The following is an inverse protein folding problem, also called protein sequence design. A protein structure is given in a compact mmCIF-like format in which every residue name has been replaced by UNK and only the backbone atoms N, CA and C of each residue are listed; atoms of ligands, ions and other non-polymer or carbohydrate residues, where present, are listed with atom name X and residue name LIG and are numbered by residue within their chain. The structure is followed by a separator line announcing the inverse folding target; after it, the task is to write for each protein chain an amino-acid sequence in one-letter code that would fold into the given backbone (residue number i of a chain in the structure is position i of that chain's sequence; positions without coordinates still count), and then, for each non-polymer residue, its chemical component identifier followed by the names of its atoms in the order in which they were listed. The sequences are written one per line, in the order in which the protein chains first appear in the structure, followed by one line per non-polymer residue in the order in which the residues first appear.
data_IF_984375457526
#
_entry.id   IF_984375457526
#
_cell.length_a   1.000
_cell.length_b   1.000
_cell.length_c   1.000
_cell.angle_alpha   90.00
_cell.angle_beta   90.00
_cell.angle_gamma   90.00
#
_symmetry.space_group_name_H-M   'P 1'
#
loop_
_entity.id
_entity.type
_entity.pdbx_description
1 polymer ?
#
# COMPACT_ATOMS: atom_id res chain seq x y z
N UNK A 1 16.98 -5.89 10.75
CA UNK A 1 17.14 -4.68 10.19
C UNK A 1 17.10 -4.80 8.71
N UNK A 2 16.61 -5.94 7.96
CA UNK A 2 17.04 -5.91 6.77
C UNK A 2 15.64 -5.55 5.27
N UNK A 3 14.18 -5.86 6.28
CA UNK A 3 13.40 -6.30 5.90
C UNK A 3 12.36 -4.44 5.59
N UNK A 4 12.90 -3.38 6.32
CA UNK A 4 12.65 -1.87 6.14
C UNK A 4 13.10 -1.80 5.02
N UNK A 5 15.17 -1.47 4.76
CA UNK A 5 15.90 -1.58 3.91
C UNK A 5 15.21 -2.11 2.80
N UNK A 6 15.12 -3.41 2.52
CA UNK A 6 15.06 -4.03 1.34
C UNK A 6 13.55 -3.62 0.60
N UNK A 7 12.52 -3.13 1.50
CA UNK A 7 11.29 -2.51 1.23
C UNK A 7 11.62 -0.79 0.72
N UNK A 8 12.64 -0.37 0.81
CA UNK A 8 12.78 1.07 0.77
C UNK A 8 13.61 0.69 -0.66
N UNK A 9 15.12 -0.13 -0.22
CA UNK A 9 15.22 -0.07 -2.26
C UNK A 9 14.77 -0.93 -2.98
N UNK A 10 13.87 -1.39 -2.78
CA UNK A 10 12.80 -1.90 -3.82
C UNK A 10 12.16 -1.12 -4.29
N UNK A 11 11.34 0.36 -3.77
CA UNK A 11 10.28 1.26 -3.84
C UNK A 11 11.44 2.14 -4.71
N UNK A 12 12.91 1.97 -4.28
CA UNK A 12 13.77 3.17 -5.29
C UNK A 12 13.74 2.51 -6.61
N UNK A 13 14.44 1.33 -6.58
CA UNK A 13 14.02 0.69 -7.66
C UNK A 13 13.53 0.37 -8.67
N UNK A 14 11.85 0.63 -8.21
CA UNK A 14 10.51 0.99 -8.85
C UNK A 14 10.09 2.39 -9.57
N UNK A 15 10.40 3.14 -8.20
CA UNK A 15 10.76 4.50 -8.76
C UNK A 15 12.02 4.80 -9.99
N UNK A 16 12.60 4.17 -10.02
CA UNK A 16 13.66 4.48 -11.19
C UNK A 16 13.65 3.71 -12.68
N UNK A 17 12.65 2.44 -12.04
CA UNK A 17 12.49 1.79 -13.54
C UNK A 17 10.93 2.19 -14.13
N UNK A 18 9.87 2.93 -13.36
CA UNK A 18 9.63 3.56 -14.16
C UNK A 18 9.61 4.92 -14.40
N UNK A 19 10.74 5.62 -13.88
CA UNK A 19 11.22 6.83 -14.14
C UNK A 19 12.10 6.23 -15.97
N UNK A 20 12.61 5.35 -15.82
CA UNK A 20 13.12 5.02 -16.99
C UNK A 20 12.46 4.66 -18.33
N UNK A 21 11.03 4.11 -18.13
CA UNK A 21 10.01 3.98 -19.09
C UNK A 21 8.96 5.73 -19.43
N UNK A 22 8.93 6.19 -18.32
CA UNK A 22 8.08 7.53 -18.56
C UNK A 22 9.40 8.29 -19.32
N UNK A 23 10.45 8.31 -19.46
CA UNK A 23 11.43 9.04 -20.14
C UNK A 23 11.46 8.69 -21.47
N UNK A 24 11.25 7.64 -22.00
CA UNK A 24 11.42 6.41 -23.41
C UNK A 24 10.01 6.39 -23.95
N UNK A 25 9.13 7.31 -23.23
CA UNK A 25 7.65 7.50 -23.95
C UNK A 25 7.16 8.36 -24.92
N UNK A 26 7.31 7.63 -25.67
CA UNK A 26 6.79 8.28 -27.49
C UNK A 26 5.42 8.52 -27.72
N UNK A 27 5.10 9.50 -27.84
CA UNK A 27 3.58 10.00 -29.08
C UNK A 27 3.20 9.03 -30.01
N UNK A 28 4.34 8.51 -30.75
CA UNK A 28 4.36 7.24 -32.26
C UNK A 28 3.81 6.15 -31.85
N UNK A 29 3.95 4.99 -32.44
CA UNK A 29 4.30 4.04 -32.26
C UNK A 29 5.17 3.19 -31.08
N UNK A 30 4.25 2.61 -30.16
CA UNK A 30 4.84 2.32 -28.93
C UNK A 30 6.11 1.25 -28.71
N UNK A 31 6.69 1.19 -28.25
CA UNK A 31 8.41 -0.12 -28.15
C UNK A 31 7.16 -1.04 -26.88
N UNK A 32 7.48 -2.10 -27.99
CA UNK A 32 6.83 -3.59 -27.18
C UNK A 32 6.99 -3.41 -25.28
N UNK A 33 8.08 -2.28 -25.04
CA UNK A 33 8.38 -2.05 -23.41
C UNK A 33 7.71 -1.06 -22.71
N UNK A 34 7.13 -0.14 -24.14
CA UNK A 34 6.71 1.12 -23.43
C UNK A 34 5.11 0.44 -23.73
N UNK A 35 4.41 -0.12 -24.23
CA UNK A 35 3.27 -0.52 -24.49
C UNK A 35 2.53 -1.43 -23.19
N UNK A 36 3.29 -2.49 -22.44
CA UNK A 36 3.35 -3.08 -21.49
C UNK A 36 2.98 -2.04 -20.30
N UNK A 37 3.80 -0.67 -20.36
CA UNK A 37 3.76 0.47 -19.06
C UNK A 37 2.60 1.42 -19.38
N UNK A 38 2.18 1.09 -20.56
CA UNK A 38 0.85 2.02 -20.91
C UNK A 38 -0.53 1.47 -20.74
N UNK A 39 -0.54 -0.14 -20.61
CA UNK A 39 -0.96 -1.14 -20.06
C UNK A 39 -1.59 -1.07 -18.91
N UNK A 40 -0.64 -0.84 -18.10
CA UNK A 40 -0.25 -1.23 -16.41
C UNK A 40 -0.85 0.53 -15.51
N UNK A 41 -0.96 1.63 -17.28
CA UNK A 41 -1.33 3.14 -16.26
C UNK A 41 -2.69 3.45 -16.58
N UNK A 42 -3.12 2.71 -18.20
CA UNK A 42 -4.89 2.78 -18.20
C UNK A 42 -5.36 1.62 -17.14
N UNK A 43 -4.97 0.64 -16.98
CA UNK A 43 -5.18 -0.19 -15.70
C UNK A 43 -6.03 0.13 -14.62
N UNK A 44 -4.91 1.12 -13.80
CA UNK A 44 -4.74 1.80 -13.00
C UNK A 44 -5.75 3.45 -12.97
N UNK A 45 -5.34 3.92 -14.02
CA UNK A 45 -6.17 5.28 -14.07
C UNK A 45 -7.50 4.10 -14.60
N UNK A 46 -8.27 3.12 -14.69
CA UNK A 46 -9.45 2.84 -14.96
C UNK A 46 -10.34 2.70 -13.38
N UNK A 47 -9.21 1.81 -12.89
CA UNK A 47 -9.26 1.32 -11.33
C UNK A 47 -10.02 2.34 -10.53
N UNK A 48 -8.75 3.61 -10.87
CA UNK A 48 -9.24 4.86 -10.16
C UNK A 48 -10.44 5.51 -10.43
N UNK A 49 -11.46 5.70 -11.84
CA UNK A 49 -12.37 6.29 -12.36
C UNK A 49 -13.39 5.52 -11.81
N UNK A 50 -13.49 4.26 -11.56
CA UNK A 50 -14.68 3.49 -11.08
C UNK A 50 -14.74 3.38 -9.92
N UNK A 51 -13.67 4.10 -8.93
CA UNK A 51 -14.04 3.97 -7.68
C UNK A 51 -14.42 5.63 -7.28
N UNK A 52 -13.16 6.90 -7.98
CA UNK A 52 -13.82 8.32 -7.68
C UNK A 52 -13.96 8.71 -9.08
N UNK A 53 -15.19 9.55 -8.81
CA UNK A 53 -15.90 10.79 -10.10
C UNK A 53 -14.94 12.09 -9.69
N UNK A 54 -14.33 12.39 -9.55
CA UNK A 54 -13.75 13.99 -8.70
C UNK A 54 -12.68 13.88 -9.70
N UNK A 55 -11.85 15.27 -9.89
CA UNK A 55 -10.34 15.23 -10.09
C UNK A 55 -9.51 14.29 -9.65
N UNK A 56 -8.87 13.47 -10.69
CA UNK A 56 -8.12 11.95 -10.31
C UNK A 56 -6.70 12.13 -10.74
N UNK A 57 -6.02 13.56 -11.43
CA UNK A 57 -4.56 13.84 -12.24
C UNK A 57 -3.73 13.40 -10.68
N UNK A 58 -4.59 13.38 -9.26
CA UNK A 58 -3.03 13.36 -8.46
C UNK A 58 -3.46 11.65 -7.84
N UNK A 59 -4.55 10.96 -8.04
CA UNK A 59 -5.32 10.04 -7.63
C UNK A 59 -4.58 8.46 -8.41
N UNK A 60 -4.47 8.77 -9.59
CA UNK A 60 -3.80 8.06 -10.34
C UNK A 60 -2.48 7.54 -10.55
N UNK A 61 -1.75 8.62 -10.70
CA UNK A 61 -0.53 8.25 -10.33
C UNK A 61 0.35 7.28 -9.08
N UNK A 62 -1.25 8.45 -7.77
CA UNK A 62 -0.78 7.13 -6.30
C UNK A 62 -1.06 6.01 -6.76
N UNK A 63 -2.14 5.81 -7.16
CA UNK A 63 -2.72 4.24 -7.39
C UNK A 63 -1.85 3.67 -8.09
N UNK A 64 -1.45 3.83 -8.95
CA UNK A 64 -0.04 2.79 -10.19
C UNK A 64 1.23 3.13 -8.82
N UNK A 65 2.14 3.78 -8.39
CA UNK A 65 2.88 3.56 -7.74
C UNK A 65 2.17 2.53 -6.12
N UNK A 66 1.29 2.12 -5.49
CA UNK A 66 0.93 2.05 -4.41
C UNK A 66 0.73 0.16 -5.21
N UNK A 67 0.08 0.14 -6.21
CA UNK A 67 -0.13 -1.13 -6.74
C UNK A 67 1.34 -2.17 -7.34
N UNK A 68 1.77 -1.27 -8.22
CA UNK A 68 3.37 -1.83 -8.29
C UNK A 68 3.91 -1.81 -7.40
N UNK A 69 4.39 -0.96 -6.43
CA UNK A 69 5.07 -1.29 -5.02
C UNK A 69 4.68 -2.59 -4.48
N UNK A 70 3.39 -2.66 -3.91
CA UNK A 70 2.90 -4.06 -3.27
C UNK A 70 3.04 -5.48 -4.44
N UNK A 71 2.56 -5.21 -5.44
CA UNK A 71 2.75 -6.27 -6.62
C UNK A 71 4.26 -6.80 -6.72
N UNK A 72 6.00 -5.73 -6.90
CA UNK A 72 7.00 -5.79 -6.84
C UNK A 72 6.95 -6.48 -5.60
N UNK A 73 6.75 -6.16 -3.88
CA UNK A 73 6.62 -6.70 -2.68
C UNK A 73 6.64 -8.05 -2.66
N UNK A 74 5.24 -8.53 -3.05
CA UNK A 74 4.70 -9.65 -2.89
C UNK A 74 5.30 -10.51 -4.12
N UNK A 75 5.88 -9.96 -5.65
CA UNK A 75 6.37 -10.88 -6.55
C UNK A 75 7.99 -11.50 -5.84
N UNK A 76 8.80 -10.62 -5.03
CA UNK A 76 9.80 -11.11 -4.08
C UNK A 76 8.90 -12.52 -2.93
N UNK A 77 8.16 -12.70 -3.10
CA UNK A 77 7.53 -13.91 -2.09
C UNK A 77 7.86 -15.31 -3.07
N UNK A 78 7.84 -14.75 -4.52
CA UNK A 78 7.64 -16.35 -5.38
C UNK A 78 9.18 -16.34 -5.99
N UNK A 79 9.79 -15.61 -6.01
CA UNK A 79 11.90 -16.05 -5.83
C UNK A 79 12.53 -16.90 -4.56
N UNK A 80 13.09 -18.24 -4.94
CA UNK A 80 13.47 -18.91 -4.02
C UNK A 80 14.18 -18.04 -2.34
N UNK A 81 13.66 -18.44 -1.48
CA UNK A 81 14.56 -17.69 0.24
C UNK A 81 15.27 -18.43 -0.08
N UNK A 82 16.31 -19.13 -1.15
CA UNK A 82 17.39 -19.29 -0.87
C UNK A 82 18.87 -18.95 -1.19
N UNK A 83 18.69 -17.85 -2.09
CA UNK A 83 19.29 -17.15 -3.20
C UNK A 83 19.92 -15.71 -2.48
N UNK A 84 19.58 -15.20 -1.57
CA UNK A 84 19.89 -14.59 -0.98
C UNK A 84 21.00 -15.43 0.18
N UNK A 85 21.21 -16.43 0.76
CA UNK A 85 21.96 -17.21 1.32
C UNK A 85 22.86 -17.61 0.68
N UNK A 86 22.41 -18.29 -0.66
CA UNK A 86 23.80 -18.53 -1.46
C UNK A 86 24.35 -17.39 -1.53
N UNK A 87 24.31 -16.59 -1.92
CA UNK A 87 25.05 -15.27 -2.78
C UNK A 87 25.56 -14.54 -1.40
N UNK A 88 25.14 -14.41 -0.05
CA UNK A 88 26.00 -14.27 1.32
C UNK A 88 26.92 -14.99 1.55
N UNK A 89 26.89 -16.35 1.51
CA UNK A 89 27.58 -17.73 1.63
C UNK A 89 28.91 -17.62 0.82
N UNK A 90 28.89 -17.13 -0.85
CA UNK A 90 29.87 -17.16 -1.70
C UNK A 90 30.58 -15.43 -1.84
N UNK A 91 30.19 -14.32 -1.20
CA UNK A 91 30.61 -13.26 -1.05
C UNK A 91 31.17 -13.37 0.43
N UNK A 92 31.00 -13.34 1.31
CA UNK A 92 31.24 -12.90 3.03
C UNK A 92 31.77 -14.63 3.82
N UNK A 93 31.60 -15.28 3.65
CA UNK A 93 31.89 -16.93 3.98
C UNK A 93 30.83 -17.36 4.83
N UNK A 94 30.90 -18.59 5.07
CA UNK A 94 29.87 -19.47 5.72
C UNK A 94 29.09 -19.01 7.19
N UNK A 95 30.25 -18.77 7.96
CA UNK A 95 30.01 -18.14 8.84
C UNK A 95 29.14 -16.65 9.32
N UNK A 96 29.29 -15.83 8.46
CA UNK A 96 28.57 -14.66 8.61
C UNK A 96 26.69 -15.25 7.86
N UNK A 97 26.86 -16.33 7.48
CA UNK A 97 25.35 -16.25 6.39
C UNK A 97 24.29 -17.28 8.00
N UNK A 98 25.22 -17.72 8.15
CA UNK A 98 24.17 -18.17 9.69
C UNK A 98 23.80 -17.53 10.59
N UNK A 99 24.28 -16.87 10.67
CA UNK A 99 23.99 -15.36 11.83
C UNK A 99 22.88 -14.27 10.89
N UNK A 100 23.26 -14.02 9.38
CA UNK A 100 22.72 -13.23 9.02
C UNK A 100 21.31 -13.43 7.94
N UNK A 101 20.20 -13.76 8.73
CA UNK A 101 18.78 -13.89 7.64
C UNK A 101 18.47 -12.73 7.22
N UNK A 102 18.84 -12.42 5.97
CA UNK A 102 18.76 -11.24 5.08
C UNK A 102 17.49 -12.19 4.98
N UNK A 103 16.26 -11.51 5.53
CA UNK A 103 14.71 -12.03 4.59
C UNK A 103 14.29 -11.01 3.74
N UNK A 104 14.12 -11.25 2.22
CA UNK A 104 14.42 -10.87 1.35
C UNK A 104 12.48 -9.96 0.70
N UNK A 105 11.97 -10.77 1.88
CA UNK A 105 10.50 -10.49 1.87
C UNK A 105 10.33 -9.64 2.87
N UNK A 106 9.74 -8.27 2.77
CA UNK A 106 9.07 -7.45 3.81
C UNK A 106 8.05 -7.71 4.61
N UNK A 107 7.00 -7.81 3.70
CA UNK A 107 5.56 -8.72 4.63
C UNK A 107 5.73 -9.44 5.13
N UNK A 108 7.06 -10.42 4.95
CA UNK A 108 6.80 -11.84 6.23
C UNK A 108 7.33 -11.37 7.23
N UNK A 109 7.47 -10.17 7.83
CA UNK A 109 7.96 -9.26 8.80
C UNK A 109 6.50 -8.80 9.17
N UNK A 110 5.50 -9.78 10.98
CA UNK A 110 5.34 -8.69 11.44
C UNK A 110 5.33 -7.45 11.97
N UNK A 111 6.31 -7.23 12.23
CA UNK A 111 6.91 -5.59 12.26
C UNK A 111 6.11 -4.40 11.78
N UNK A 112 6.88 -4.95 10.07
CA UNK A 112 6.66 -4.75 8.99
C UNK A 112 4.98 -4.34 8.94
N UNK A 113 4.07 -5.42 8.85
CA UNK A 113 2.58 -5.63 8.95
C UNK A 113 1.98 -4.83 10.26
N UNK A 114 2.70 -4.94 11.38
CA UNK A 114 1.59 -3.96 12.49
C UNK A 114 1.78 -2.34 11.76
N UNK A 115 3.34 -2.36 11.56
CA UNK A 115 3.74 -0.31 11.10
C UNK A 115 2.68 0.14 10.39
N UNK A 116 3.06 -0.82 9.23
CA UNK A 116 1.59 -0.33 8.23
C UNK A 116 0.21 -0.14 8.45
N UNK A 117 -0.21 -1.20 9.50
CA UNK A 117 -1.96 -1.15 9.82
C UNK A 117 -1.96 -0.30 11.21
N UNK A 118 -1.05 0.21 12.26
CA UNK A 118 -0.86 1.44 12.39
C UNK A 118 -0.94 2.79 12.10
N UNK A 119 -0.42 2.91 11.41
CA UNK A 119 -0.41 4.07 10.35
C UNK A 119 -1.68 4.51 9.26
N UNK A 120 -2.36 3.24 8.84
CA UNK A 120 -3.57 3.41 8.46
C UNK A 120 -4.74 4.09 9.48
N UNK A 121 -4.38 2.75 10.27
CA UNK A 121 -5.25 3.06 11.52
C UNK A 121 -5.57 4.71 11.99
N UNK A 122 -4.03 5.45 12.46
CA UNK A 122 -3.83 6.70 12.60
C UNK A 122 -4.89 7.82 11.28
N UNK A 123 -4.52 7.35 9.95
CA UNK A 123 -4.63 8.30 8.81
C UNK A 123 -6.37 7.94 8.91
N UNK A 124 -6.87 6.75 9.13
CA UNK A 124 -8.51 6.68 9.11
C UNK A 124 -8.85 7.43 10.15
N UNK A 125 -8.27 7.67 11.37
CA UNK A 125 -8.68 7.73 13.08
C UNK A 125 -8.65 10.14 12.52
N UNK A 126 -7.48 10.46 11.92
CA UNK A 126 -7.27 11.66 11.79
C UNK A 126 -8.06 12.25 10.38
N UNK A 127 -8.09 11.41 9.55
CA UNK A 127 -8.90 11.58 7.97
C UNK A 127 -10.48 11.93 8.50
N UNK A 128 -10.92 11.24 9.21
CA UNK A 128 -12.29 10.72 9.82
C UNK A 128 -13.20 12.38 10.72
N UNK A 129 -11.87 12.57 11.49
CA UNK A 129 -11.78 13.70 12.16
C UNK A 129 -12.05 15.28 11.44
N UNK A 130 -10.91 15.38 10.54
CA UNK A 130 -10.79 16.17 9.59
C UNK A 130 -12.11 16.70 8.64
N UNK A 131 -12.36 15.36 8.58
CA UNK A 131 -13.71 15.59 6.94
C UNK A 131 -15.19 15.89 8.16
N UNK A 132 -15.66 15.37 8.95
CA UNK A 132 -16.36 14.83 9.70
C UNK A 132 -16.31 16.14 10.55
N UNK A 133 -15.57 16.89 11.10
CA UNK A 133 -14.93 17.35 12.67
C UNK A 133 -15.53 16.40 13.73
N UNK A 134 -15.04 16.82 14.81
CA UNK A 134 -14.94 15.77 15.92
C UNK A 134 -16.58 15.52 16.65
N UNK A 135 -17.38 16.44 16.40
CA UNK A 135 -18.97 16.47 16.52
C UNK A 135 -19.64 15.54 15.73
N UNK A 136 -19.37 15.06 14.29
CA UNK A 136 -19.53 14.67 13.80
C UNK A 136 -18.84 12.77 13.40
N UNK A 137 -17.84 13.02 13.94
CA UNK A 137 -17.06 11.75 14.10
C UNK A 137 -17.87 10.45 15.31
N UNK A 138 -18.26 11.41 16.09
CA UNK A 138 -18.51 10.87 17.59
C UNK A 138 -19.84 9.97 17.67
N UNK A 139 -20.64 11.08 16.73
CA UNK A 139 -22.37 10.98 16.57
C UNK A 139 -22.52 9.76 15.68
N UNK A 140 -21.66 9.24 14.52
CA UNK A 140 -21.73 8.14 13.58
C UNK A 140 -21.31 7.60 14.51
N UNK A 141 -20.26 7.24 15.24
CA UNK A 141 -19.61 6.17 15.93
C UNK A 141 -20.74 5.32 17.37
N UNK A 142 -21.73 6.40 17.37
CA UNK A 142 -22.83 6.12 18.41
C UNK A 142 -23.92 5.76 17.55
N UNK A 143 -23.96 5.90 16.19
CA UNK A 143 -25.33 5.84 15.59
C UNK A 143 -25.06 5.04 14.53
N UNK A 144 -24.74 4.83 14.16
CA UNK A 144 -24.42 3.58 12.85
C UNK A 144 -24.07 2.11 13.31
N UNK A 145 -25.21 0.99 13.06
CA UNK A 145 -25.49 0.66 11.53
C UNK A 145 -27.15 1.72 11.72
N UNK A 146 -27.62 1.81 12.94
CA UNK A 146 -29.14 1.95 13.49
C UNK A 146 -29.05 3.70 13.34
N UNK A 147 -29.41 4.27 12.52
CA UNK A 147 -30.10 5.66 12.29
C UNK A 147 -31.09 5.72 13.34
N UNK A 148 -31.14 6.84 14.35
CA UNK A 148 -33.11 7.38 14.76
C UNK A 148 -32.78 8.81 14.56
N UNK A 149 -34.18 9.19 14.15
CA UNK A 149 -34.47 10.68 14.44
C UNK A 149 -34.62 11.29 15.66
N UNK A 150 -35.31 10.27 16.58
CA UNK A 150 -35.45 10.92 18.12
C UNK A 150 -34.11 10.83 18.97
N UNK A 151 -33.90 11.73 19.96
CA UNK A 151 -32.60 11.62 20.55
C UNK A 151 -33.04 11.13 21.59
N UNK A 152 -34.07 9.96 22.07
CA UNK A 152 -34.51 9.19 23.19
C UNK A 152 -33.58 8.31 22.92
N UNK A 153 -34.57 7.78 21.53
CA UNK A 153 -33.39 6.46 20.65
C UNK A 153 -32.28 6.26 20.43
N UNK A 154 -31.68 7.21 19.95
CA UNK A 154 -30.21 7.61 19.79
C UNK A 154 -29.92 7.17 21.23
N UNK A 155 -30.13 7.20 22.18
CA UNK A 155 -28.97 7.22 23.49
C UNK A 155 -29.45 5.50 23.53
N UNK A 156 -30.71 5.03 23.45
CA UNK A 156 -30.93 3.56 23.62
C UNK A 156 -30.07 3.17 22.92
N UNK A 157 -30.01 2.98 21.45
CA UNK A 157 -29.37 2.55 20.63
C UNK A 157 -27.60 2.59 20.32
N UNK A 158 -26.86 3.67 21.13
CA UNK A 158 -25.96 4.04 21.41
C UNK A 158 -25.06 2.81 21.90
N UNK A 159 -25.36 2.50 22.76
CA UNK A 159 -24.73 1.19 23.12
C UNK A 159 -24.64 -0.26 22.48
N UNK A 160 -25.68 -0.18 22.02
CA UNK A 160 -25.64 -1.48 20.70
C UNK A 160 -25.02 -1.38 19.68
N UNK A 161 -25.23 0.21 19.90
CA UNK A 161 -24.47 0.49 17.75
C UNK A 161 -22.69 0.37 18.07
N UNK A 162 -22.17 0.83 19.52
CA UNK A 162 -20.82 0.83 19.50
C UNK A 162 -19.82 -0.63 19.96
N UNK A 163 -20.86 -1.54 20.13
CA UNK A 163 -20.73 -3.24 20.35
C UNK A 163 -20.24 -4.30 19.17
N UNK A 164 -21.26 -3.50 18.24
CA UNK A 164 -21.49 -4.20 16.73
C UNK A 164 -20.00 -3.62 15.70
#
# INVERSE_FOLDING_TARGET
MDSWLVALLLGLLMCVWLRHFARKATSGVPSKGQAFVELLVEFADSQVKDVFHGDRKFLAPLALTIFLWVAFMNTMDLLPLDIPGATIQAVAGAEVAHHTYLRWVPTADVNTTFAMALVVLFLILFYSVKVKGFGGFTVELFTAPFHAHNPVIKAVLAPFNFFL
#
